data_IF_924217226983
#
_entry.id   IF_924217226983
#
_cell.length_a   1.000
_cell.length_b   1.000
_cell.length_c   1.000
_cell.angle_alpha   90.00
_cell.angle_beta   90.00
_cell.angle_gamma   90.00
#
_symmetry.space_group_name_H-M   'P 1'
#
loop_
_entity.id
_entity.type
_entity.pdbx_description
1 polymer ?
#
# COMPACT_ATOMS: atom_id res chain seq x y z
N UNK A 1 6.56 20.35 5.77
CA UNK A 1 7.32 20.59 7.35
C UNK A 1 8.81 21.42 6.73
N UNK A 2 8.95 22.34 7.36
CA UNK A 2 9.24 23.48 7.71
C UNK A 2 11.41 22.70 8.02
N UNK A 3 12.35 23.32 7.93
CA UNK A 3 13.24 22.83 8.74
C UNK A 3 13.48 22.29 10.18
N UNK A 4 13.09 22.77 10.95
CA UNK A 4 12.85 22.77 12.15
C UNK A 4 12.65 21.36 12.61
N UNK A 5 11.13 21.36 11.87
CA UNK A 5 10.54 19.71 11.95
C UNK A 5 10.89 18.69 11.64
N UNK A 6 11.97 18.80 10.18
CA UNK A 6 12.35 18.47 9.22
C UNK A 6 13.76 17.64 10.30
N UNK A 7 14.38 18.92 10.99
CA UNK A 7 15.51 18.42 11.72
C UNK A 7 15.15 17.40 13.13
N UNK A 8 14.25 17.72 14.21
CA UNK A 8 13.15 17.11 15.17
C UNK A 8 12.77 15.71 14.56
N UNK A 9 12.58 15.29 13.19
CA UNK A 9 12.11 14.34 12.92
C UNK A 9 13.47 13.13 12.46
N UNK A 10 14.51 13.72 12.56
CA UNK A 10 15.71 13.30 12.00
C UNK A 10 16.12 13.06 13.03
N UNK A 11 16.36 13.90 13.91
CA UNK A 11 16.96 13.20 15.34
C UNK A 11 15.94 12.06 16.34
N UNK A 12 14.51 12.43 15.99
CA UNK A 12 13.66 11.22 16.27
C UNK A 12 13.96 9.92 15.75
N UNK A 13 14.19 10.00 14.17
CA UNK A 13 14.68 8.57 13.32
C UNK A 13 15.99 8.07 14.40
N UNK A 14 16.93 8.80 14.43
CA UNK A 14 18.40 8.13 14.50
C UNK A 14 18.32 7.39 15.93
N UNK A 15 17.16 8.18 16.95
CA UNK A 15 17.25 7.34 18.00
C UNK A 15 16.23 6.27 18.11
N UNK A 16 15.90 5.63 17.18
CA UNK A 16 15.26 4.48 17.11
C UNK A 16 15.74 3.01 17.68
N UNK A 17 15.05 2.57 18.00
CA UNK A 17 15.34 0.55 17.62
C UNK A 17 14.95 0.31 16.01
N UNK A 18 16.11 -0.54 15.58
CA UNK A 18 15.77 -1.21 14.15
C UNK A 18 14.62 -1.67 13.82
N UNK A 19 13.56 -1.98 14.69
CA UNK A 19 12.31 -2.42 14.59
C UNK A 19 11.37 -0.97 14.87
N UNK A 20 11.71 -0.20 15.34
CA UNK A 20 11.07 0.68 15.38
C UNK A 20 10.88 1.53 14.43
N UNK A 21 12.25 1.60 13.77
CA UNK A 21 12.21 2.31 12.29
C UNK A 21 12.04 2.07 11.17
N UNK A 22 12.09 0.38 10.87
CA UNK A 22 11.43 -0.30 9.87
C UNK A 22 9.56 -0.20 10.32
N UNK A 23 9.11 -0.09 11.28
CA UNK A 23 7.88 0.18 11.52
C UNK A 23 7.45 1.48 11.18
N UNK A 24 8.25 2.42 11.25
CA UNK A 24 7.92 4.06 10.72
C UNK A 24 7.82 3.72 9.68
N UNK A 25 9.28 3.30 9.13
CA UNK A 25 9.49 2.91 7.42
C UNK A 25 8.29 3.32 6.66
N UNK A 26 7.73 1.55 7.20
CA UNK A 26 6.46 0.84 6.45
C UNK A 26 4.97 1.93 6.69
N UNK A 27 5.01 2.71 7.54
CA UNK A 27 3.71 3.85 7.62
C UNK A 27 4.01 4.81 6.18
N UNK A 28 4.94 5.62 6.34
CA UNK A 28 5.45 5.80 5.59
C UNK A 28 5.85 5.77 3.67
N UNK A 29 6.13 4.53 3.51
CA UNK A 29 5.57 3.99 2.22
C UNK A 29 4.30 3.52 2.43
N UNK A 30 3.24 3.38 2.55
CA UNK A 30 2.34 3.07 2.84
C UNK A 30 1.46 4.15 2.56
N UNK A 31 1.66 5.09 3.02
CA UNK A 31 1.65 6.81 3.14
C UNK A 31 2.01 7.17 1.82
N UNK A 32 2.85 6.88 1.30
CA UNK A 32 3.77 7.10 -0.04
C UNK A 32 2.74 6.75 -1.87
N UNK A 33 2.93 5.60 -1.07
CA UNK A 33 2.03 4.53 -1.98
C UNK A 33 0.45 5.35 -2.41
N UNK A 34 -0.62 5.54 -1.09
CA UNK A 34 -1.62 6.06 -0.71
C UNK A 34 -1.55 7.52 -1.90
N UNK A 35 -0.75 8.22 -1.65
CA UNK A 35 -0.55 9.35 -1.93
C UNK A 35 -0.45 9.29 -3.41
N UNK A 36 0.85 8.31 -4.14
CA UNK A 36 0.66 8.01 -5.41
C UNK A 36 -0.45 7.74 -6.48
N UNK A 37 -1.16 6.69 -5.77
CA UNK A 37 -2.65 6.31 -6.47
C UNK A 37 -3.39 7.12 -6.34
N UNK A 38 -3.62 8.29 -5.77
CA UNK A 38 -4.56 9.63 -4.94
C UNK A 38 -3.92 10.07 -6.18
N UNK A 39 -3.01 10.96 -6.77
CA UNK A 39 -2.30 11.39 -7.74
C UNK A 39 -2.78 11.64 -9.26
N UNK A 40 -2.12 9.76 -9.32
CA UNK A 40 -2.31 9.14 -10.40
C UNK A 40 -3.76 9.27 -10.87
N UNK A 41 -4.66 8.80 -9.96
CA UNK A 41 -6.26 8.74 -10.30
C UNK A 41 -6.47 10.04 -10.19
N UNK A 42 -6.12 11.16 -9.21
CA UNK A 42 -6.47 12.43 -9.99
C UNK A 42 -6.22 12.92 -11.53
N UNK A 43 -4.73 12.46 -12.17
CA UNK A 43 -4.03 12.91 -12.71
C UNK A 43 -5.19 12.10 -14.28
N UNK A 44 -5.51 10.54 -14.24
CA UNK A 44 -6.36 10.49 -15.16
C UNK A 44 -7.43 10.83 -15.13
N UNK A 45 -8.00 11.68 -14.04
CA UNK A 45 -9.77 12.20 -14.26
C UNK A 45 -9.24 13.34 -15.36
N UNK A 46 -8.08 14.10 -15.13
CA UNK A 46 -7.90 15.21 -16.24
C UNK A 46 -7.57 14.89 -17.35
N UNK A 47 -6.78 14.17 -17.71
CA UNK A 47 -5.99 13.48 -18.66
C UNK A 47 -6.98 12.12 -19.86
N UNK A 48 -7.26 11.84 -18.76
CA UNK A 48 -8.40 10.59 -19.69
C UNK A 48 -9.57 10.18 -19.79
N UNK A 49 -10.10 9.89 -20.94
CA UNK A 49 -11.21 9.39 -21.02
C UNK A 49 -11.54 8.30 -19.86
N UNK A 50 -13.24 8.39 -19.62
CA UNK A 50 -13.67 7.24 -18.78
C UNK A 50 -12.93 5.93 -19.10
N UNK A 51 -13.01 5.13 -20.18
CA UNK A 51 -12.88 4.01 -20.73
C UNK A 51 -11.50 3.70 -20.89
N UNK A 52 -10.78 4.98 -20.96
CA UNK A 52 -9.26 4.73 -20.85
C UNK A 52 -8.67 4.49 -19.34
N UNK A 53 -9.67 5.71 -18.15
CA UNK A 53 -9.16 5.20 -16.84
C UNK A 53 -9.33 3.62 -16.66
N UNK A 54 -10.80 3.44 -16.66
CA UNK A 54 -10.99 2.00 -16.34
C UNK A 54 -10.16 0.84 -16.69
N UNK A 55 -9.50 0.91 -18.36
CA UNK A 55 -8.46 0.14 -18.77
C UNK A 55 -7.09 0.29 -17.80
N UNK A 56 -6.52 1.65 -17.34
CA UNK A 56 -5.66 1.51 -17.08
C UNK A 56 -5.79 0.77 -15.32
N UNK A 57 -6.75 1.11 -14.59
CA UNK A 57 -7.35 0.70 -13.64
C UNK A 57 -7.14 -1.16 -13.26
N UNK A 58 -7.67 -1.56 -14.82
CA UNK A 58 -7.43 -2.78 -14.64
C UNK A 58 -6.72 -3.76 -14.87
N UNK A 59 -5.34 -2.70 -16.14
CA UNK A 59 -4.46 -3.25 -16.38
C UNK A 59 -3.70 -3.39 -14.72
N UNK A 60 -3.74 -2.12 -13.76
CA UNK A 60 -2.66 -1.91 -12.96
C UNK A 60 -3.17 -3.23 -11.88
N UNK A 61 -4.21 -3.70 -11.69
CA UNK A 61 -4.54 -4.99 -10.56
C UNK A 61 -3.85 -6.13 -11.87
N UNK A 62 -4.09 -6.22 -12.60
CA UNK A 62 -3.88 -7.09 -13.73
C UNK A 62 -1.64 -7.38 -13.02
N UNK A 63 -1.23 -6.47 -13.32
CA UNK A 63 0.03 -6.24 -12.63
C UNK A 63 0.52 -6.78 -11.29
N UNK A 64 -0.38 -5.67 -10.75
CA UNK A 64 -0.36 -6.37 -9.57
C UNK A 64 -0.42 -7.96 -8.79
N UNK A 65 -1.67 -8.29 -9.40
CA UNK A 65 -1.82 -10.23 -9.65
C UNK A 65 -0.67 -11.43 -10.16
N UNK A 66 -0.89 -10.68 -10.94
CA UNK A 66 0.19 -11.72 -12.01
C UNK A 66 1.30 -11.15 -11.92
N UNK A 67 1.89 -10.10 -12.20
CA UNK A 67 3.28 -9.74 -11.89
C UNK A 67 4.39 -9.91 -10.52
N UNK A 68 3.29 -9.07 -9.61
CA UNK A 68 3.79 -8.98 -8.52
C UNK A 68 3.50 -10.22 -7.34
N UNK A 69 2.67 -10.87 -7.89
CA UNK A 69 2.36 -11.99 -7.10
C UNK A 69 1.57 -11.22 -5.82
N UNK A 70 0.87 -10.45 -5.94
CA UNK A 70 0.06 -9.74 -4.92
C UNK A 70 -1.37 -9.83 -5.07
N UNK A 71 -1.98 -10.81 -4.48
CA UNK A 71 -3.30 -11.80 -5.24
C UNK A 71 -3.85 -10.58 -3.40
N UNK A 72 -5.16 -10.00 -3.99
CA UNK A 72 -5.90 -9.35 -2.94
C UNK A 72 -6.30 -10.64 -2.58
N UNK A 73 -6.17 -11.21 -1.49
CA UNK A 73 -7.37 -12.45 -0.43
C UNK A 73 -8.66 -11.38 -0.03
N UNK A 74 -9.25 -11.14 -0.82
CA UNK A 74 -10.61 -10.82 -0.45
C UNK A 74 -11.15 -11.77 0.87
N UNK A 75 -12.03 -11.16 2.04
CA UNK A 75 -12.18 -11.78 2.89
C UNK A 75 -13.39 -13.16 2.46
N UNK A 76 -13.79 -13.24 1.33
CA UNK A 76 -14.62 -14.38 1.20
C UNK A 76 -13.95 -15.26 1.07
N UNK A 77 -12.74 -15.63 0.93
CA UNK A 77 -11.53 -16.50 0.49
C UNK A 77 -11.41 -16.77 1.70
N UNK A 78 -11.59 -16.58 2.69
CA UNK A 78 -10.76 -16.91 3.81
C UNK A 78 -11.56 -17.60 4.70
N UNK A 79 -12.95 -17.55 4.61
CA UNK A 79 -14.01 -18.75 5.20
C UNK A 79 -14.19 -20.11 4.79
N UNK A 80 -13.32 -20.53 4.20
CA UNK A 80 -13.18 -22.15 3.47
C UNK A 80 -11.68 -22.78 4.42
N UNK A 81 -11.28 -22.47 5.53
CA UNK A 81 -10.51 -23.26 6.53
C UNK A 81 -11.32 -23.83 7.59
N UNK A 82 -12.00 -25.10 7.61
CA UNK A 82 -12.59 -25.82 8.12
C UNK A 82 -11.46 -26.18 9.47
N UNK A 83 -10.97 -25.52 10.24
CA UNK A 83 -10.10 -26.27 11.34
C UNK A 83 -10.88 -27.24 11.72
N UNK A 84 -10.22 -28.38 11.67
CA UNK A 84 -10.56 -30.06 12.00
C UNK A 84 -9.65 -30.27 13.29
N UNK A 85 -10.47 -29.98 14.02
CA UNK A 85 -10.29 -30.33 15.83
C UNK A 85 -10.54 -31.13 15.88
N UNK A 86 -9.67 -32.40 15.84
CA UNK A 86 -9.22 -33.76 16.48
C UNK A 86 -7.65 -33.24 16.31
N UNK A 87 -7.12 -33.66 17.78
CA UNK A 87 -7.05 -34.56 18.37
C UNK A 87 -5.96 -33.80 19.92
N UNK A 88 -6.78 -34.14 20.81
CA UNK A 88 -6.18 -34.92 22.29
C UNK A 88 -7.34 -35.25 23.17
#
# INVERSE_FOLDING_TARGET
MDDNQKRRFFQKIKQLTHEKFWSVMNIYHTRAYAAAERHYGEAMDIVLTKKQKEAVVAKAIQIREEWDGMMTVTTDETENEIFDIRTR
#
